data_IF_641858544959
#
_entry.id   IF_641858544959
#
_cell.length_a   1.000
_cell.length_b   1.000
_cell.length_c   1.000
_cell.angle_alpha   90.00
_cell.angle_beta   90.00
_cell.angle_gamma   90.00
#
_symmetry.space_group_name_H-M   'P 1'
#
loop_
_entity.id
_entity.type
_entity.pdbx_description
1 polymer ?
#
# COMPACT_ATOMS: atom_id res chain seq x y z
N UNK A 1 3.71 12.89 -10.42
CA UNK A 1 4.24 12.82 -12.05
C UNK A 1 5.18 12.02 -12.36
N UNK A 2 6.26 11.78 -12.08
CA UNK A 2 7.06 10.89 -12.61
C UNK A 2 6.56 9.35 -12.51
N UNK A 3 6.65 9.32 -11.33
CA UNK A 3 5.97 7.84 -10.49
C UNK A 3 4.67 7.52 -11.12
N UNK A 4 3.94 7.89 -11.36
CA UNK A 4 2.57 7.99 -11.71
C UNK A 4 3.01 7.46 -13.48
N UNK A 5 3.40 8.29 -14.13
CA UNK A 5 3.45 8.05 -15.72
C UNK A 5 4.51 6.64 -16.04
N UNK A 6 5.34 5.89 -15.00
CA UNK A 6 5.93 5.04 -14.70
C UNK A 6 4.44 3.81 -14.79
N UNK A 7 4.38 4.11 -13.45
CA UNK A 7 2.81 3.01 -13.27
C UNK A 7 1.66 3.20 -14.22
N UNK A 8 1.55 4.06 -14.99
CA UNK A 8 0.80 4.14 -16.27
C UNK A 8 1.55 3.56 -17.60
N UNK A 9 2.58 3.79 -17.79
CA UNK A 9 3.07 2.81 -18.75
C UNK A 9 3.89 1.64 -18.66
N UNK A 10 3.79 0.94 -17.57
CA UNK A 10 4.27 -0.51 -16.97
C UNK A 10 2.76 -1.12 -17.51
N UNK A 11 1.51 -0.56 -17.04
CA UNK A 11 0.30 -1.21 -17.47
C UNK A 11 -0.08 -1.35 -17.95
N UNK A 12 0.00 -0.42 -18.98
CA UNK A 12 -0.58 0.06 -20.54
C UNK A 12 0.84 -1.95 -20.97
N UNK A 13 1.73 -1.77 -21.11
CA UNK A 13 2.17 -2.49 -21.73
C UNK A 13 2.05 -4.17 -21.17
N UNK A 14 1.83 -4.10 -19.85
CA UNK A 14 1.41 -5.57 -19.13
C UNK A 14 0.11 -5.81 -20.03
N UNK A 15 -0.83 -4.65 -19.89
CA UNK A 15 -2.00 -5.06 -21.01
C UNK A 15 -1.63 -5.18 -22.16
N UNK A 16 -0.92 -4.82 -23.04
CA UNK A 16 -0.80 -5.40 -24.55
C UNK A 16 -0.05 -6.38 -24.57
N UNK A 17 1.04 -7.15 -23.71
CA UNK A 17 1.50 -8.12 -23.99
C UNK A 17 1.21 -9.25 -23.34
N UNK A 18 0.21 -9.07 -21.97
CA UNK A 18 -0.37 -10.25 -21.56
C UNK A 18 -1.96 -10.36 -21.99
N UNK A 19 -2.66 -9.83 -22.16
CA UNK A 19 -4.13 -9.62 -21.71
C UNK A 19 -4.94 -9.13 -20.61
N UNK A 20 -3.94 -8.73 -19.76
CA UNK A 20 -4.01 -9.16 -17.84
C UNK A 20 -5.19 -7.46 -18.08
N UNK A 21 -5.70 -7.99 -17.03
CA UNK A 21 -6.83 -6.40 -16.22
C UNK A 21 -6.50 -6.04 -15.37
N UNK A 22 -6.38 -4.60 -14.77
CA UNK A 22 -5.73 -3.95 -13.44
C UNK A 22 -7.34 -3.23 -12.91
N UNK A 23 -7.51 -2.94 -11.52
CA UNK A 23 -7.99 -2.48 -10.90
C UNK A 23 -8.03 -1.81 -9.21
N UNK A 24 -8.35 -1.00 -8.72
CA UNK A 24 -8.29 -0.20 -7.69
C UNK A 24 -8.63 -1.08 -6.12
N UNK A 25 -7.46 -1.25 -5.68
CA UNK A 25 -7.49 -1.92 -4.25
C UNK A 25 -7.63 -0.80 -3.26
N UNK A 26 -8.50 -1.29 -2.38
CA UNK A 26 -8.23 -0.60 -1.20
C UNK A 26 -7.58 -0.77 -0.53
N UNK A 27 -6.01 0.04 0.13
CA UNK A 27 -5.07 -0.30 0.92
C UNK A 27 -5.66 -0.14 2.90
N UNK A 28 -6.51 0.36 3.08
CA UNK A 28 -6.74 0.52 4.08
C UNK A 28 -6.79 2.31 4.48
N UNK A 29 -6.89 2.38 5.94
CA UNK A 29 -6.91 4.06 6.01
C UNK A 29 -5.55 4.63 6.13
N UNK A 30 -5.40 6.01 5.93
CA UNK A 30 -4.42 7.16 5.54
C UNK A 30 -3.65 6.47 3.79
N UNK A 31 -4.36 5.50 3.31
CA UNK A 31 -3.40 4.99 2.54
C UNK A 31 -4.06 5.18 0.70
N UNK A 32 -3.97 5.76 -0.09
CA UNK A 32 -4.54 5.98 -1.81
C UNK A 32 -4.71 4.60 -2.31
N UNK A 33 -5.30 4.33 -2.70
CA UNK A 33 -6.02 3.12 -3.25
C UNK A 33 -4.88 2.76 -4.34
N UNK A 34 -4.54 0.86 -4.02
CA UNK A 34 -3.67 0.90 -5.26
C UNK A 34 -3.84 0.38 -6.78
N UNK A 35 -3.42 1.00 -7.53
CA UNK A 35 -4.06 0.06 -9.13
C UNK A 35 -3.36 -0.80 -9.53
N UNK A 36 -3.77 -2.17 -9.46
CA UNK A 36 -3.40 -3.84 -9.49
C UNK A 36 -4.01 -4.27 -10.24
N UNK A 37 -2.71 -5.76 -10.70
CA UNK A 37 -3.77 -6.71 -11.09
C UNK A 37 -5.06 -7.17 -10.86
N UNK A 38 -5.87 -7.75 -11.51
CA UNK A 38 -6.89 -8.24 -10.67
C UNK A 38 -6.64 -9.73 -11.01
N UNK A 39 -5.74 -10.39 -11.52
CA UNK A 39 -5.42 -11.93 -11.42
C UNK A 39 -4.64 -12.17 -10.34
N UNK A 40 -3.82 -11.27 -9.80
CA UNK A 40 -3.28 -11.80 -8.33
C UNK A 40 -4.10 -11.12 -7.22
N UNK A 41 -3.85 -12.34 -6.63
CA UNK A 41 -5.12 -12.19 -5.25
C UNK A 41 -4.38 -12.04 -4.21
N UNK A 42 -5.43 -11.20 -2.81
CA UNK A 42 -4.58 -10.55 -1.98
C UNK A 42 -3.79 -11.35 -0.92
N UNK A 43 -4.02 -12.79 -0.71
CA UNK A 43 -3.11 -13.98 -0.11
C UNK A 43 -2.02 -13.97 -0.53
N UNK A 44 -1.90 -13.92 -2.07
CA UNK A 44 -0.66 -13.87 -2.90
C UNK A 44 0.76 -12.28 -2.22
N UNK A 45 -0.42 -11.63 -2.30
CA UNK A 45 -0.18 -10.12 -1.79
C UNK A 45 0.70 -10.23 -0.63
N UNK A 46 -0.09 -10.82 0.63
CA UNK A 46 0.61 -11.01 1.66
C UNK A 46 1.71 -11.84 2.21
N UNK A 47 1.88 -12.55 1.34
CA UNK A 47 3.05 -13.89 1.61
C UNK A 47 4.35 -13.13 1.15
N UNK A 48 4.26 -12.15 -0.20
CA UNK A 48 5.28 -11.12 -0.62
C UNK A 48 5.81 -9.92 0.30
N UNK A 49 4.46 -9.83 0.95
CA UNK A 49 4.97 -8.06 1.24
C UNK A 49 5.13 -7.99 2.93
N UNK A 50 6.30 -8.81 3.03
CA UNK A 50 6.83 -9.10 4.59
C UNK A 50 7.22 -7.87 5.05
N UNK A 51 7.53 -7.01 4.42
CA UNK A 51 8.30 -5.38 4.50
C UNK A 51 7.21 -4.21 5.10
N UNK A 52 6.31 -4.35 4.12
CA UNK A 52 4.74 -3.66 4.49
C UNK A 52 4.27 -4.44 6.00
N UNK A 53 4.20 -5.52 6.11
CA UNK A 53 3.50 -5.87 7.11
C UNK A 53 4.49 -5.62 7.99
N UNK A 54 6.02 -5.90 8.40
CA UNK A 54 7.14 -5.37 9.28
C UNK A 54 7.08 -3.88 9.51
N UNK A 55 6.62 -3.04 8.53
CA UNK A 55 6.36 -1.44 8.97
C UNK A 55 4.88 -1.23 9.54
N UNK A 56 3.57 -1.87 9.36
CA UNK A 56 2.85 -1.77 10.30
C UNK A 56 2.83 -2.55 11.45
N UNK A 57 3.51 -3.14 11.61
CA UNK A 57 3.93 -3.74 12.94
C UNK A 57 3.99 -2.98 13.80
N UNK A 58 5.75 -2.68 13.24
CA UNK A 58 6.01 -1.83 14.32
C UNK A 58 5.46 -0.51 14.01
N UNK A 59 4.72 0.60 12.75
CA UNK A 59 4.01 1.99 13.16
C UNK A 59 2.93 1.62 14.91
N UNK A 60 2.39 0.54 14.41
CA UNK A 60 1.31 0.38 15.68
C UNK A 60 1.84 -0.23 16.80
N UNK A 61 3.48 -0.60 17.05
CA UNK A 61 4.01 -0.80 18.06
C UNK A 61 4.58 0.83 18.94
N UNK A 62 4.70 1.80 17.74
CA UNK A 62 5.27 3.02 18.01
C UNK A 62 4.11 3.82 18.47
N UNK A 63 3.30 3.58 18.18
CA UNK A 63 1.82 4.18 18.41
C UNK A 63 1.08 3.66 19.92
N UNK A 64 0.96 3.03 20.31
CA UNK A 64 0.93 2.09 21.66
C UNK A 64 1.94 2.57 22.43
N UNK A 65 2.90 2.94 22.53
CA UNK A 65 4.23 2.95 23.43
C UNK A 65 3.77 4.74 23.29
N UNK A 66 3.27 5.30 22.04
CA UNK A 66 3.47 7.00 22.03
C UNK A 66 2.49 7.03 23.33
N UNK A 67 0.89 6.56 22.99
CA UNK A 67 -0.42 6.62 24.24
C UNK A 67 0.63 6.80 25.08
N UNK A 68 0.83 5.39 25.41
CA UNK A 68 1.12 5.00 26.84
C UNK A 68 1.98 6.55 27.67
N UNK A 69 2.97 7.05 26.47
CA UNK A 69 3.56 8.00 27.07
C UNK A 69 2.83 9.81 27.34
N UNK A 70 2.08 9.86 26.68
CA UNK A 70 1.28 10.95 26.39
C UNK A 70 -0.33 11.04 26.26
N UNK A 71 -1.15 9.62 26.78
CA UNK A 71 -2.11 9.41 26.77
C UNK A 71 -3.35 10.32 25.85
N UNK A 72 -2.79 10.52 24.22
CA UNK A 72 -3.29 10.47 23.02
C UNK A 72 -2.45 9.85 21.98
N UNK A 73 -3.27 9.86 20.67
CA UNK A 73 -1.96 9.40 19.05
C UNK A 73 -1.75 10.49 18.77
N UNK A 74 -0.45 10.51 18.37
CA UNK A 74 0.30 11.14 17.32
C UNK A 74 -0.79 12.14 16.78
N UNK A 75 -0.61 13.40 16.14
CA UNK A 75 -1.36 14.48 15.19
C UNK A 75 -1.06 13.63 14.13
N UNK A 76 -1.61 13.54 13.10
CA UNK A 76 -1.08 13.38 11.68
C UNK A 76 -0.12 14.43 11.38
N UNK A 77 0.74 14.03 10.98
CA UNK A 77 2.08 15.47 10.65
C UNK A 77 1.60 15.03 8.79
N UNK A 78 1.12 16.03 8.27
CA UNK A 78 0.77 15.94 6.93
C UNK A 78 2.44 16.28 6.30
N UNK A 79 3.25 15.41 5.38
CA UNK A 79 4.30 15.56 5.18
C UNK A 79 3.89 15.65 3.09
#
# INVERSE_FOLDING_TARGET
AMSERYDTILADHITAALGLEWGYRDRGPNRNPAHELIAVPQPLLEVFSRRSQAIDEETDRLIDAYVAAHGHRPDPTTV
#
